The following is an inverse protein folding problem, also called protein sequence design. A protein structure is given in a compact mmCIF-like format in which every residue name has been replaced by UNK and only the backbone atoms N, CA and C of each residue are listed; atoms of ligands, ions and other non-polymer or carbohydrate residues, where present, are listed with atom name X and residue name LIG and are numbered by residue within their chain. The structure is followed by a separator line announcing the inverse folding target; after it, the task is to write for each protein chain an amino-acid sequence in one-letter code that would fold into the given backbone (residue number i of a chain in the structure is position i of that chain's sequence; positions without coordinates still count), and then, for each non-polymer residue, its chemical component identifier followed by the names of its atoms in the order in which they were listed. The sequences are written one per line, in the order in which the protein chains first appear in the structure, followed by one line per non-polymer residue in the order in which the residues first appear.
data_IF_093390452573
#
_entry.id   IF_093390452573
#
_cell.length_a   1.000
_cell.length_b   1.000
_cell.length_c   1.000
_cell.angle_alpha   90.00
_cell.angle_beta   90.00
_cell.angle_gamma   90.00
#
_symmetry.space_group_name_H-M   'P 1'
#
loop_
_entity.id
_entity.type
_entity.pdbx_description
1 polymer ?
#
# COMPACT_ATOMS: atom_id res chain seq x y z
N UNK A 1 -26.91 -17.34 0.34
CA UNK A 1 -25.86 -17.66 0.59
C UNK A 1 -24.44 -17.22 -0.18
N UNK A 2 -24.06 -16.62 0.64
CA UNK A 2 -22.83 -15.75 -0.17
C UNK A 2 -22.12 -17.03 0.19
N UNK A 3 -21.17 -17.32 -0.89
CA UNK A 3 -19.75 -17.70 -1.27
C UNK A 3 -18.79 -17.19 -1.09
N UNK A 4 -18.29 -16.64 0.60
CA UNK A 4 -17.27 -16.11 0.86
C UNK A 4 -16.12 -16.36 -0.01
N UNK A 5 -15.84 -16.27 -1.27
CA UNK A 5 -14.73 -15.68 -2.10
C UNK A 5 -13.98 -15.02 -1.83
N UNK A 6 -12.76 -14.67 -1.48
CA UNK A 6 -11.48 -13.59 -1.71
C UNK A 6 -11.85 -12.83 -2.78
N UNK A 7 -11.71 -11.57 -3.01
CA UNK A 7 -12.38 -10.61 -3.84
C UNK A 7 -10.85 -10.82 -4.91
N UNK A 8 -11.41 -10.47 -6.36
CA UNK A 8 -10.76 -10.55 -7.45
C UNK A 8 -10.45 -9.45 -7.64
N UNK A 9 -8.61 -8.75 -8.12
CA UNK A 9 -8.58 -8.20 -8.52
C UNK A 9 -8.90 -6.74 -9.11
N UNK A 10 -9.68 -6.81 -9.83
CA UNK A 10 -10.71 -5.68 -10.50
C UNK A 10 -11.31 -5.78 -9.51
N UNK A 11 -11.83 -6.23 -8.15
CA UNK A 11 -13.13 -5.60 -7.36
C UNK A 11 -12.27 -4.51 -6.03
N UNK A 12 -10.90 -5.01 -5.77
CA UNK A 12 -10.17 -3.95 -5.38
C UNK A 12 -9.99 -2.84 -5.62
N UNK A 13 -9.51 -2.71 -7.27
CA UNK A 13 -9.39 -1.41 -7.77
C UNK A 13 -10.98 -0.83 -8.17
N UNK A 14 -11.98 -1.40 -7.84
CA UNK A 14 -13.07 -0.95 -8.00
C UNK A 14 -13.44 -0.34 -6.71
N UNK A 15 -12.85 -0.98 -5.33
CA UNK A 15 -13.46 -0.68 -3.96
C UNK A 15 -12.16 0.86 -3.73
N UNK A 16 -11.00 0.43 -4.16
CA UNK A 16 -9.76 1.82 -4.25
C UNK A 16 -10.77 3.16 -5.07
N UNK A 17 -10.96 2.76 -6.13
CA UNK A 17 -11.75 4.14 -6.93
C UNK A 17 -12.58 4.66 -6.73
N UNK A 18 -13.85 3.56 -5.72
CA UNK A 18 -14.89 4.35 -4.89
C UNK A 18 -14.67 5.17 -3.49
N UNK A 19 -13.31 4.64 -2.77
CA UNK A 19 -12.56 5.35 -1.94
C UNK A 19 -12.36 6.79 -2.63
N UNK A 20 -11.64 7.05 -3.52
CA UNK A 20 -10.58 8.24 -4.46
C UNK A 20 -12.21 8.98 -4.82
N UNK A 21 -13.34 8.43 -5.08
CA UNK A 21 -14.28 9.27 -5.95
C UNK A 21 -15.15 9.88 -4.93
N UNK A 22 -15.16 9.35 -3.58
CA UNK A 22 -16.02 9.71 -2.15
C UNK A 22 -15.06 10.71 -1.73
N UNK A 23 -13.59 10.85 -1.68
CA UNK A 23 -13.20 11.47 -1.30
C UNK A 23 -12.68 12.55 -2.29
N UNK A 24 -13.09 12.39 -3.06
CA UNK A 24 -13.01 13.88 -3.87
C UNK A 24 -14.26 14.87 -4.29
N UNK A 25 -15.56 14.08 -3.61
CA UNK A 25 -16.41 15.33 -3.42
C UNK A 25 -16.15 15.84 -1.75
N UNK A 26 -15.09 15.97 -1.35
CA UNK A 26 -14.90 16.40 -0.10
C UNK A 26 -13.69 17.94 -0.25
N UNK A 27 -14.25 18.80 -0.69
CA UNK A 27 -13.43 19.76 -0.46
C UNK A 27 -12.13 20.70 -0.18
N UNK A 28 -12.44 20.05 1.65
CA UNK A 28 -11.66 19.87 2.65
C UNK A 28 -10.43 19.52 2.00
N UNK A 29 -10.54 18.28 1.53
CA UNK A 29 -9.65 16.74 1.30
C UNK A 29 -8.74 17.49 0.11
N UNK A 30 -9.16 18.01 -1.03
CA UNK A 30 -8.62 18.48 -2.58
C UNK A 30 -7.17 18.31 -3.23
N UNK A 31 -6.68 18.83 -1.66
CA UNK A 31 -5.02 19.25 -1.96
C UNK A 31 -4.19 17.92 -1.31
N UNK A 32 -4.38 17.59 -0.31
CA UNK A 32 -4.39 16.34 0.47
C UNK A 32 -3.86 14.96 -0.68
N UNK A 33 -2.43 14.31 -0.53
CA UNK A 33 -2.37 13.77 -1.62
C UNK A 33 -2.57 12.30 -1.28
N UNK A 34 -2.95 11.16 -2.10
CA UNK A 34 -3.31 10.21 -2.19
C UNK A 34 -2.45 8.84 -3.08
N UNK A 35 -2.23 7.82 -2.37
CA UNK A 35 -1.92 6.64 -3.29
C UNK A 35 -2.44 5.43 -2.63
N UNK A 36 -2.19 4.36 -3.98
CA UNK A 36 -2.71 2.94 -3.02
C UNK A 36 -0.93 2.21 -3.35
N UNK A 37 -1.30 1.64 -1.76
CA UNK A 37 0.41 0.88 -1.64
C UNK A 37 0.02 -0.66 -1.07
N UNK A 38 0.84 -1.43 -0.48
CA UNK A 38 0.23 -2.58 0.33
C UNK A 38 0.43 -3.42 -0.35
N UNK A 39 -0.43 -4.93 -0.36
CA UNK A 39 -1.03 -5.18 -1.03
C UNK A 39 -1.33 -5.38 -2.51
N UNK A 40 -2.37 -4.84 -2.76
CA UNK A 40 -2.91 -4.62 -4.03
C UNK A 40 -1.58 -3.92 -5.16
N UNK A 41 -0.58 -3.21 -4.34
CA UNK A 41 0.42 -2.20 -5.14
C UNK A 41 1.47 -3.52 -5.96
N UNK A 42 1.27 -4.64 -4.88
CA UNK A 42 2.60 -5.60 -5.41
C UNK A 42 1.80 -6.33 -5.93
N UNK A 43 0.64 -6.78 -5.85
CA UNK A 43 -0.57 -7.55 -7.33
C UNK A 43 -0.83 -7.07 -9.06
N UNK A 44 -0.18 -5.42 -8.51
CA UNK A 44 -0.30 -4.89 -9.92
C UNK A 44 0.86 -5.40 -10.33
N UNK A 45 2.01 -5.35 -9.73
CA UNK A 45 3.41 -5.35 -10.33
C UNK A 45 3.39 -7.08 -10.93
N UNK A 46 3.60 -7.89 -9.72
CA UNK A 46 3.67 -9.47 -9.60
C UNK A 46 2.34 -10.35 -9.86
N UNK A 47 1.09 -10.42 -10.71
CA UNK A 47 0.67 -10.66 -10.69
C UNK A 47 0.06 -11.90 -10.05
N UNK A 48 1.28 -13.24 -10.56
CA UNK A 48 1.18 -14.70 -10.71
C UNK A 48 1.91 -15.21 -9.08
N UNK A 49 2.08 -13.98 -8.21
CA UNK A 49 3.10 -13.58 -7.21
C UNK A 49 2.25 -14.24 -5.96
N UNK A 50 1.23 -13.41 -5.53
CA UNK A 50 0.26 -13.42 -4.51
C UNK A 50 -1.25 -12.24 -4.49
N UNK A 51 -2.18 -12.95 -4.07
CA UNK A 51 -3.19 -12.09 -3.84
C UNK A 51 -3.02 -11.22 -2.48
N UNK A 52 -4.28 -10.18 -2.28
CA UNK A 52 -4.61 -9.75 -1.19
C UNK A 52 -6.10 -9.43 -1.04
N UNK A 53 -6.73 -9.09 -0.03
CA UNK A 53 -8.21 -9.14 0.57
C UNK A 53 -8.31 -7.71 1.15
N UNK A 54 -7.66 -6.97 0.58
CA UNK A 54 -7.54 -5.49 1.48
C UNK A 54 -7.03 -4.21 0.48
N UNK A 55 -7.41 -3.40 0.79
CA UNK A 55 -6.53 -1.97 -0.15
C UNK A 55 -6.24 -1.45 0.81
N UNK A 56 -4.61 -0.66 0.62
CA UNK A 56 -3.95 0.11 1.57
C UNK A 56 -4.12 1.28 0.92
N UNK A 57 -4.26 2.51 1.37
CA UNK A 57 -3.79 3.62 0.77
C UNK A 57 -2.59 4.38 2.24
N UNK A 58 -1.66 4.69 1.44
CA UNK A 58 -1.23 6.34 2.14
C UNK A 58 -1.78 7.40 1.67
N UNK A 59 -2.02 8.08 2.41
CA UNK A 59 -2.69 9.69 2.37
C UNK A 59 -2.54 10.49 3.30
N UNK A 60 -2.51 11.64 2.89
CA UNK A 60 -1.69 12.91 3.64
C UNK A 60 -3.34 14.44 4.05
N UNK A 61 -4.16 13.43 4.28
CA UNK A 61 -5.17 14.07 5.09
C UNK A 61 -5.22 14.74 6.55
N UNK A 62 -5.19 15.57 6.98
CA UNK A 62 -4.98 15.92 8.43
C UNK A 62 -6.11 15.04 9.36
N UNK A 63 -5.42 14.73 10.52
CA UNK A 63 -6.36 13.42 11.33
C UNK A 63 -6.50 11.78 10.50
N UNK A 64 -6.06 12.04 9.36
CA UNK A 64 -6.18 10.30 8.99
C UNK A 64 -5.56 9.62 10.10
N UNK A 65 -6.14 8.14 10.05
CA UNK A 65 -7.02 7.62 9.38
C UNK A 65 -8.52 8.28 9.99
N UNK A 66 -8.45 8.47 11.08
CA UNK A 66 -9.96 8.85 11.74
C UNK A 66 -11.07 10.06 10.69
N UNK A 67 -10.47 11.12 10.58
CA UNK A 67 -10.78 12.31 9.86
C UNK A 67 -11.51 11.37 8.68
N UNK A 68 -10.51 11.28 7.90
CA UNK A 68 -11.27 10.67 6.72
C UNK A 68 -12.51 9.53 6.61
N UNK A 69 -12.18 8.60 7.64
CA UNK A 69 -13.24 7.25 8.23
C UNK A 69 -14.49 7.88 8.38
N UNK A 70 -14.77 8.56 9.30
CA UNK A 70 -15.85 9.81 9.72
C UNK A 70 -16.47 10.76 9.02
N UNK A 71 -15.63 11.53 7.82
CA UNK A 71 -16.15 11.34 7.07
C UNK A 71 -17.17 10.68 5.78
N UNK A 72 -16.19 9.52 5.47
CA UNK A 72 -16.92 8.10 4.44
C UNK A 72 -17.92 8.09 5.08
N UNK A 73 -18.31 7.54 6.65
CA UNK A 73 -19.19 6.83 7.37
C UNK A 73 -20.80 7.99 7.28
N UNK A 74 -20.30 9.04 7.49
CA UNK A 74 -20.98 9.93 7.57
C UNK A 74 -21.99 10.62 6.17
N UNK A 75 -21.22 10.15 5.18
CA UNK A 75 -22.10 10.24 3.41
C UNK A 75 -23.64 10.08 3.31
N UNK A 76 -24.64 10.54 2.98
CA UNK A 76 -25.67 9.84 2.56
C UNK A 76 -25.50 8.60 2.01
N UNK A 77 -26.24 7.71 2.45
CA UNK A 77 -25.92 6.11 1.69
C UNK A 77 -24.95 5.78 1.81
N UNK A 78 -24.14 6.02 2.62
CA UNK A 78 -22.67 5.36 2.62
C UNK A 78 -22.39 3.93 2.49
N UNK A 79 -21.46 3.51 0.95
CA UNK A 79 -21.39 2.27 1.68
C UNK A 79 -20.29 1.68 2.05
N UNK A 80 -19.88 2.56 2.97
CA UNK A 80 -18.56 2.49 3.56
C UNK A 80 -19.31 2.11 5.22
N UNK A 81 -18.60 1.03 5.98
CA UNK A 81 -18.67 0.84 7.22
C UNK A 81 -17.77 0.61 8.09
N UNK A 82 -17.78 0.80 9.51
CA UNK A 82 -17.45 0.36 10.49
C UNK A 82 -17.81 -0.86 10.87
N UNK A 83 -16.80 -2.27 11.58
CA UNK A 83 -17.13 -3.21 11.92
C UNK A 83 -16.45 -3.74 13.19
N UNK A 84 -15.93 -3.36 14.06
CA UNK A 84 -15.23 -3.62 15.40
C UNK A 84 -13.76 -2.66 14.68
N UNK A 85 -12.77 -3.46 14.39
CA UNK A 85 -11.62 -2.88 14.34
C UNK A 85 -11.36 -2.65 12.58
N UNK A 86 -12.35 -3.32 11.49
CA UNK A 86 -11.89 -2.69 10.07
C UNK A 86 -12.91 -1.76 9.81
N UNK A 87 -12.53 -1.48 8.86
CA UNK A 87 -13.23 -0.18 7.78
C UNK A 87 -13.17 -0.63 6.50
N UNK A 88 -14.84 -0.80 5.97
CA UNK A 88 -14.67 -1.79 5.35
C UNK A 88 -15.58 -1.14 4.11
N UNK A 89 -15.44 -1.15 3.06
CA UNK A 89 -16.19 -1.11 1.42
C UNK A 89 -17.15 -1.97 1.03
N UNK A 90 -18.38 -1.63 0.99
CA UNK A 90 -19.25 -2.76 0.53
C UNK A 90 -19.81 -2.62 -0.79
N UNK A 91 -19.29 -3.34 -1.63
CA UNK A 91 -19.57 -3.59 -3.07
C UNK A 91 -21.26 -4.19 -3.31
N UNK A 92 -21.32 -3.50 -4.69
CA UNK A 92 -22.83 -3.55 -5.29
C UNK A 92 -23.60 -5.10 -5.69
N UNK A 93 -22.10 -6.14 -5.42
CA UNK A 93 -22.21 -7.40 -5.20
C UNK A 93 -22.39 -8.40 -3.38
N UNK A 94 -22.18 -7.04 -2.98
CA UNK A 94 -22.21 -7.67 -1.62
C UNK A 94 -21.33 -8.36 -0.57
N UNK A 95 -20.19 -7.92 -1.62
CA UNK A 95 -18.93 -8.54 -0.66
C UNK A 95 -18.64 -7.10 -0.17
N UNK A 96 -17.28 -7.39 0.45
CA UNK A 96 -17.04 -6.42 1.62
C UNK A 96 -15.51 -6.07 1.61
N UNK A 97 -14.54 -5.41 1.66
CA UNK A 97 -13.25 -4.68 1.21
C UNK A 97 -12.60 -4.08 2.43
N UNK A 98 -11.51 -4.87 3.16
CA UNK A 98 -10.96 -3.81 3.58
C UNK A 98 -10.36 -2.75 3.21
N UNK A 99 -10.40 -1.52 3.93
CA UNK A 99 -10.10 -0.50 3.54
C UNK A 99 -9.14 0.03 4.62
N UNK A 100 -7.97 0.45 4.27
CA UNK A 100 -6.70 0.65 5.17
C UNK A 100 -5.95 2.20 4.73
N UNK A 101 -5.97 2.96 5.55
CA UNK A 101 -5.26 4.07 5.52
C UNK A 101 -4.61 4.67 6.33
N UNK A 102 -3.23 4.36 5.75
CA UNK A 102 -1.98 4.62 6.08
C UNK A 102 -1.70 6.29 6.43
N UNK A 103 -1.73 7.03 7.30
CA UNK A 103 -1.33 8.66 7.58
C UNK A 103 0.32 8.67 6.91
N UNK A 104 0.36 10.10 6.33
CA UNK A 104 1.83 10.05 6.26
C UNK A 104 3.18 9.99 7.08
N UNK A 105 2.77 10.20 8.45
CA UNK A 105 3.36 10.24 9.14
C UNK A 105 4.08 8.96 9.48
N UNK A 106 3.16 7.84 9.32
CA UNK A 106 3.76 6.43 9.36
C UNK A 106 4.12 6.03 8.79
N UNK A 107 4.08 6.50 7.35
CA UNK A 107 5.12 6.45 6.07
C UNK A 107 7.06 6.60 6.71
N UNK A 108 7.77 5.86 5.72
CA UNK A 108 9.06 6.96 5.54
C UNK A 108 9.46 8.20 5.20
N UNK A 109 8.59 8.29 3.86
CA UNK A 109 8.38 9.56 3.32
C UNK A 109 6.87 8.88 2.58
N UNK A 110 6.87 10.44 1.98
CA UNK A 110 5.42 10.57 1.03
C UNK A 110 5.94 10.28 -0.69
N UNK A 111 6.04 9.08 -1.25
CA UNK A 111 5.92 8.76 -2.65
C UNK A 111 6.16 9.98 -3.82
N UNK A 112 6.86 10.35 -4.27
CA UNK A 112 6.49 11.01 -5.85
C UNK A 112 5.42 10.66 -6.60
N UNK A 113 4.71 9.86 -6.36
CA UNK A 113 3.69 9.27 -7.25
C UNK A 113 2.04 9.51 -6.40
N UNK A 114 2.76 10.29 -4.98
CA UNK A 114 1.50 10.42 -4.35
C UNK A 114 0.80 11.87 -5.22
N UNK A 115 -0.54 11.93 -5.20
CA UNK A 115 -1.28 13.15 -6.31
C UNK A 115 -2.36 13.58 -5.69
N UNK A 116 -2.85 14.73 -5.76
CA UNK A 116 -3.47 15.59 -4.86
C UNK A 116 -5.01 14.79 -5.30
N UNK A 117 -5.63 14.62 -3.96
CA UNK A 117 -6.65 13.57 -4.27
C UNK A 117 -7.75 14.09 -5.86
N UNK A 118 -7.99 15.53 -6.10
CA UNK A 118 -8.76 16.30 -6.46
C UNK A 118 -7.97 16.23 -7.91
N UNK A 119 -6.39 15.69 -8.01
CA UNK A 119 -6.09 15.39 -9.73
C UNK A 119 -5.87 14.33 -10.47
N UNK A 120 -6.73 12.89 -8.95
CA UNK A 120 -7.21 11.70 -9.58
C UNK A 120 -7.83 11.72 -10.54
N UNK A 121 -7.47 11.31 -11.94
CA UNK A 121 -8.34 11.30 -12.94
C UNK A 121 -9.37 10.08 -12.52
N UNK A 122 -10.61 10.10 -13.21
CA UNK A 122 -11.01 8.61 -13.40
C UNK A 122 -10.87 7.87 -13.87
N UNK A 123 -11.31 5.84 -13.13
CA UNK A 123 -10.77 4.88 -13.99
C UNK A 123 -8.78 4.52 -13.76
N UNK A 124 -8.25 6.00 -13.30
CA UNK A 124 -6.83 5.49 -13.20
C UNK A 124 -6.44 5.98 -11.36
N UNK A 125 -6.28 4.67 -10.99
CA UNK A 125 -5.67 4.56 -9.53
C UNK A 125 -4.14 5.17 -9.41
N UNK A 126 -3.99 6.01 -8.78
CA UNK A 126 -2.39 6.50 -8.13
C UNK A 126 -1.76 5.21 -7.94
N UNK A 127 -0.52 4.02 -8.51
CA UNK A 127 -0.24 3.45 -7.84
C UNK A 127 1.21 4.21 -7.49
N UNK A 128 1.54 3.51 -6.10
CA UNK A 128 2.89 3.45 -5.75
C UNK A 128 3.69 3.25 -6.38
N UNK A 129 5.21 3.31 -6.77
CA UNK A 129 6.37 2.85 -7.81
C UNK A 129 6.51 1.87 -7.44
N UNK A 130 6.80 0.51 -7.93
CA UNK A 130 7.00 -0.41 -7.91
C UNK A 130 8.80 0.12 -6.71
N UNK A 131 9.36 1.19 -7.29
CA UNK A 131 10.54 0.98 -6.32
C UNK A 131 10.03 1.78 -4.96
N UNK A 132 9.71 2.29 -5.09
CA UNK A 132 8.70 2.74 -3.84
C UNK A 132 8.79 1.87 -2.70
N UNK A 133 7.47 0.91 -3.58
CA UNK A 133 7.14 -0.28 -3.08
C UNK A 133 8.11 -1.48 -2.27
N UNK A 134 9.16 -1.75 -2.97
CA UNK A 134 10.14 -2.16 -2.18
C UNK A 134 11.03 -1.64 -1.04
N UNK A 135 10.91 -0.02 -1.57
CA UNK A 135 11.55 0.62 -0.08
C UNK A 135 10.91 0.04 1.05
N UNK A 136 9.25 0.45 0.81
CA UNK A 136 7.77 0.18 1.80
C UNK A 136 8.25 -1.04 2.39
N UNK A 137 8.59 -2.15 1.82
CA UNK A 137 8.18 -3.43 2.17
C UNK A 137 9.73 -3.72 3.39
N UNK A 138 10.65 -3.39 3.03
CA UNK A 138 12.26 -3.38 3.64
C UNK A 138 11.44 -2.40 4.94
N UNK A 139 11.23 -1.34 4.73
CA UNK A 139 11.26 -0.25 5.93
C UNK A 139 10.76 -1.07 7.23
N UNK A 140 8.88 -1.07 6.24
CA UNK A 140 8.57 -1.31 7.19
C UNK A 140 8.18 -3.21 7.97
N UNK A 141 8.90 -4.11 7.27
CA UNK A 141 9.37 -5.55 7.69
C UNK A 141 9.40 -5.98 8.71
N UNK A 142 10.57 -4.92 9.72
CA UNK A 142 10.94 -5.04 10.88
C UNK A 142 9.73 -4.56 12.99
N UNK A 143 8.69 -3.76 11.31
CA UNK A 143 7.75 -2.78 12.13
C UNK A 143 6.37 -3.67 12.70
N UNK A 144 5.97 -4.93 11.72
CA UNK A 144 4.94 -5.27 11.65
C UNK A 144 4.22 -6.02 13.09
N UNK A 145 3.64 -6.31 13.66
CA UNK A 145 3.22 -6.70 14.60
C UNK A 145 3.09 -8.21 14.81
N UNK A 146 3.00 -8.77 14.10
CA UNK A 146 2.96 -10.34 13.71
C UNK A 146 4.07 -10.56 13.00
N UNK A 147 5.19 -12.12 13.53
CA UNK A 147 5.95 -12.48 12.45
C UNK A 147 5.58 -12.58 11.20
N UNK A 148 4.53 -13.56 11.23
CA UNK A 148 3.96 -13.70 9.96
C UNK A 148 3.97 -12.22 8.82
N UNK A 149 3.82 -11.30 9.44
CA UNK A 149 3.16 -10.27 8.69
C UNK A 149 4.79 -9.54 8.25
N UNK A 150 5.60 -9.93 9.37
CA UNK A 150 7.04 -9.56 9.07
C UNK A 150 8.07 -10.33 8.00
N UNK A 151 7.59 -11.65 8.22
CA UNK A 151 8.32 -12.76 7.14
C UNK A 151 7.42 -12.55 5.56
N UNK A 152 6.25 -12.30 5.78
CA UNK A 152 5.55 -12.13 4.15
C UNK A 152 6.19 -10.62 3.69
N UNK A 153 5.85 -9.06 4.46
CA UNK A 153 7.09 -8.44 3.87
C UNK A 153 8.10 -8.75 3.19
N UNK A 154 9.43 -9.41 4.08
CA UNK A 154 10.73 -9.95 3.60
C UNK A 154 10.57 -10.54 2.12
N UNK A 155 9.76 -11.27 2.12
CA UNK A 155 9.67 -12.03 0.72
C UNK A 155 9.15 -11.65 -0.21
N UNK A 156 7.86 -10.99 0.39
CA UNK A 156 7.73 -9.73 -0.97
C UNK A 156 8.68 -8.27 -1.26
N UNK A 157 9.46 -7.90 -0.33
CA UNK A 157 10.51 -7.52 -0.94
C UNK A 157 11.76 -8.17 -1.50
N UNK A 158 12.29 -8.90 -1.07
CA UNK A 158 12.79 -9.92 -1.97
C UNK A 158 12.59 -10.17 -3.25
N UNK A 159 11.35 -10.58 -3.55
CA UNK A 159 10.38 -10.80 -4.39
C UNK A 159 10.46 -10.02 -5.93
N UNK A 160 10.06 -8.38 -5.17
CA UNK A 160 10.24 -7.31 -5.59
C UNK A 160 11.60 -7.06 -6.46
N UNK A 161 12.44 -7.16 -5.05
CA UNK A 161 13.71 -6.86 -5.86
C UNK A 161 14.57 -7.61 -7.15
N UNK A 162 14.32 -8.48 -6.66
CA UNK A 162 14.55 -9.65 -7.78
C UNK A 162 14.05 -9.37 -9.23
N UNK A 163 12.54 -8.99 -9.38
CA UNK A 163 11.89 -9.01 -10.24
C UNK A 163 12.46 -7.36 -11.15
N UNK A 164 12.75 -6.72 -10.45
CA UNK A 164 13.61 -5.50 -10.76
C UNK A 164 14.55 -5.25 -11.18
N UNK A 165 15.80 -6.27 -10.47
CA UNK A 165 16.98 -6.19 -11.07
C UNK A 165 16.50 -7.31 -12.36
N UNK A 166 15.99 -8.42 -12.52
CA UNK A 166 15.97 -8.77 -14.09
C UNK A 166 15.36 -7.74 -15.28
N UNK A 167 14.95 -6.69 -15.09
CA UNK A 167 14.45 -5.69 -15.85
C UNK A 167 15.76 -4.11 -15.92
N UNK A 168 15.66 -3.57 -15.28
CA UNK A 168 16.45 -2.35 -14.72
C UNK A 168 17.66 -2.63 -13.68
N UNK A 169 18.62 -1.50 -13.94
CA UNK A 169 19.48 -1.30 -12.49
C UNK A 169 18.83 -0.66 -11.39
N UNK A 170 18.73 -0.54 -10.06
CA UNK A 170 18.47 0.19 -9.14
C UNK A 170 19.28 1.36 -8.40
N UNK A 171 18.83 2.57 -8.66
CA UNK A 171 19.25 3.73 -7.69
C UNK A 171 18.23 4.29 -7.15
N UNK A 172 18.92 4.44 -5.95
CA UNK A 172 17.90 4.82 -4.98
C UNK A 172 18.27 6.17 -4.55
N UNK A 173 17.73 7.44 -4.35
CA UNK A 173 17.12 8.58 -3.71
C UNK A 173 17.38 8.89 -2.60
N UNK A 174 18.07 10.06 -2.13
CA UNK A 174 18.41 10.11 -0.99
C UNK A 174 17.37 9.28 0.37
N UNK A 175 15.60 10.08 -0.09
CA UNK A 175 14.45 9.21 1.25
C UNK A 175 14.30 8.10 1.16
N UNK A 176 14.68 6.97 -0.08
CA UNK A 176 14.83 5.70 -0.42
C UNK A 176 15.66 5.40 0.55
N UNK A 177 17.24 5.63 0.14
CA UNK A 177 18.22 5.13 0.39
C UNK A 177 18.16 4.76 1.98
N UNK A 178 17.78 6.22 2.75
CA UNK A 178 17.32 6.36 4.26
C UNK A 178 16.53 5.37 4.70
N UNK A 179 15.43 5.31 3.99
CA UNK A 179 14.61 4.18 4.34
C UNK A 179 14.66 2.66 3.95
N UNK A 180 15.54 2.18 2.97
CA UNK A 180 16.29 1.09 3.14
C UNK A 180 17.16 0.82 4.42
N UNK A 181 18.23 1.77 4.79
CA UNK A 181 18.61 1.32 5.63
C UNK A 181 17.90 1.01 6.75
N UNK A 182 17.05 1.44 7.22
CA UNK A 182 16.52 1.71 8.50
C UNK A 182 15.58 0.16 8.51
N UNK A 183 15.17 -0.52 7.30
CA UNK A 183 14.71 -2.00 7.86
C UNK A 183 16.18 -2.63 7.18
N UNK A 184 16.79 -2.78 6.63
CA UNK A 184 17.74 -3.71 6.02
C UNK A 184 18.08 -5.37 6.40
N UNK A 185 18.28 -4.31 7.84
CA UNK A 185 18.75 -5.60 8.91
C UNK A 185 17.89 -6.63 9.24
N UNK A 186 16.50 -5.97 9.78
CA UNK A 186 15.29 -7.41 9.66
C UNK A 186 14.82 -7.64 8.34
N UNK A 187 15.21 -7.15 6.92
CA UNK A 187 14.83 -8.18 6.19
C UNK A 187 15.59 -8.95 5.95
N UNK A 188 16.96 -8.42 6.07
CA UNK A 188 17.83 -9.77 6.13
C UNK A 188 17.52 -10.73 6.75
N UNK A 189 17.56 -10.53 8.47
CA UNK A 189 17.21 -11.63 9.09
C UNK A 189 16.29 -12.63 8.69
N UNK A 190 14.83 -12.04 8.42
CA UNK A 190 13.23 -12.91 7.85
C UNK A 190 13.43 -12.86 6.68
N UNK A 191 14.70 -13.00 5.52
CA UNK A 191 14.25 -13.60 4.43
C UNK A 191 15.19 -14.99 4.75
N UNK A 192 14.56 -15.56 3.78
CA UNK A 192 15.34 -17.58 3.25
C UNK A 192 16.92 -17.08 2.94
N UNK A 193 17.98 -17.25 3.54
CA UNK A 193 19.33 -17.31 2.78
C UNK A 193 19.57 -15.78 2.95
N UNK A 194 19.13 -15.27 4.31
CA UNK A 194 19.60 -13.47 3.65
C UNK A 194 21.03 -13.43 4.63
N UNK A 195 21.98 -12.70 3.02
CA UNK A 195 22.96 -12.10 3.36
C UNK A 195 23.11 -10.97 3.08
N UNK A 196 23.29 -10.00 3.68
CA UNK A 196 23.94 -8.41 3.72
C UNK A 196 24.37 -8.19 2.61
N UNK A 197 25.62 -8.52 2.24
CA UNK A 197 26.49 -8.31 0.93
C UNK A 197 25.53 -8.48 -0.61
N UNK A 198 25.25 -9.53 -0.46
CA UNK A 198 23.73 -9.64 -1.36
C UNK A 198 22.89 -8.74 -1.88
N UNK A 199 22.26 -8.04 -0.70
CA UNK A 199 21.21 -7.40 -0.68
C UNK A 199 21.66 -5.61 -0.86
N UNK A 200 22.99 -5.43 -0.53
CA UNK A 200 23.57 -3.82 -0.32
C UNK A 200 24.12 -3.82 -1.90
N UNK A 201 24.58 -4.56 -2.50
CA UNK A 201 24.69 -5.37 -4.18
C UNK A 201 23.64 -5.08 -4.56
N UNK A 202 22.63 -6.20 -4.41
CA UNK A 202 21.06 -5.71 -5.50
C UNK A 202 20.31 -4.17 -5.43
N UNK A 203 20.47 -3.14 -3.90
CA UNK A 203 20.07 -1.90 -3.89
C UNK A 203 21.24 -0.83 -4.18
N UNK A 204 22.09 -1.48 -4.91
CA UNK A 204 23.53 -0.38 -4.94
C UNK A 204 23.57 0.14 -3.84
N UNK A 205 23.68 -0.20 -2.62
CA UNK A 205 24.34 0.21 -1.48
C UNK A 205 26.03 0.35 -1.30
N UNK A 206 26.68 -0.09 -2.26
CA UNK A 206 28.33 -0.12 -2.27
C UNK A 206 28.85 0.82 -2.17
#
# INVERSE_FOLDING_TARGET
MSTNTAPAFNELEAAAQAVIAALKTMPEFSGAKILVIGGLGLWKYLRQYRTTEDVDFLITVQGAPKAVKDKLLAMPSSPFQQRAQDFVFKAPNGKQIQIDMTPDWQSPYVPPTAIPISDVQPGFLPYISELDLLVFKINCCGLRPTAVKKIRDANDARTLLEDIRSHRSISLSPPQKNAVLAGLEDVVKLTRGGDMAWWKSQLGLN
#
